data_IF_359015798600
#
_entry.id   IF_359015798600
#
_cell.length_a   1.000
_cell.length_b   1.000
_cell.length_c   1.000
_cell.angle_alpha   90.00
_cell.angle_beta   90.00
_cell.angle_gamma   90.00
#
_symmetry.space_group_name_H-M   'P 1'
#
loop_
_entity.id
_entity.type
_entity.pdbx_description
1 polymer ?
#
# COMPACT_ATOMS: atom_id res chain seq x y z
N UNK A 1 -10.30 -31.32 0.74
CA UNK A 1 -11.67 -30.45 0.79
C UNK A 1 -11.33 -29.21 1.03
N UNK A 2 -12.06 -28.05 0.88
CA UNK A 2 -11.82 -26.88 1.47
C UNK A 2 -11.72 -26.69 2.82
N UNK A 3 -10.29 -26.38 3.16
CA UNK A 3 -10.12 -25.95 4.50
C UNK A 3 -11.13 -24.51 5.19
N UNK A 4 -11.53 -23.71 4.24
CA UNK A 4 -12.00 -22.51 4.44
C UNK A 4 -13.15 -22.23 3.37
N UNK A 5 -14.41 -21.81 3.97
CA UNK A 5 -15.57 -21.23 3.08
C UNK A 5 -15.98 -20.58 3.34
N UNK A 6 -16.44 -19.33 2.57
CA UNK A 6 -17.12 -17.90 2.81
C UNK A 6 -17.80 -17.82 1.73
N UNK A 7 -19.20 -17.17 2.06
CA UNK A 7 -20.42 -17.14 1.26
C UNK A 7 -20.51 -15.77 1.15
N UNK A 8 -20.67 -15.24 -0.43
CA UNK A 8 -20.82 -13.74 -0.56
C UNK A 8 -22.32 -14.08 -1.28
N UNK A 9 -23.04 -12.49 -1.36
CA UNK A 9 -23.90 -11.75 -2.43
C UNK A 9 -24.97 -13.08 -2.05
N UNK A 10 -25.11 -13.36 -1.41
CA UNK A 10 -27.03 -14.00 -0.66
C UNK A 10 -26.28 -15.50 -1.32
N UNK A 11 -25.34 -16.03 -1.69
CA UNK A 11 -24.96 -17.23 -1.38
C UNK A 11 -24.56 -17.68 -3.03
N UNK A 12 -24.65 -16.30 -3.92
CA UNK A 12 -24.28 -16.85 -5.28
C UNK A 12 -23.41 -16.83 -5.57
N UNK A 13 -21.67 -15.96 -4.67
CA UNK A 13 -20.19 -16.62 -4.90
C UNK A 13 -20.02 -17.24 -3.68
N UNK A 14 -19.33 -18.20 -3.85
CA UNK A 14 -18.10 -18.73 -3.18
C UNK A 14 -16.81 -18.35 -3.08
N UNK A 15 -16.16 -18.25 -1.51
CA UNK A 15 -14.29 -17.82 -1.89
C UNK A 15 -14.21 -19.51 -0.85
N UNK A 16 -13.12 -19.81 -1.55
CA UNK A 16 -12.83 -20.47 -0.58
C UNK A 16 -11.04 -21.07 -0.84
N UNK A 17 -10.54 -21.99 0.04
CA UNK A 17 -9.15 -21.87 0.37
C UNK A 17 -8.81 -24.15 0.16
N UNK A 18 -7.90 -24.44 -0.69
CA UNK A 18 -7.71 -25.52 -0.87
C UNK A 18 -6.28 -25.75 -0.17
N UNK A 19 -6.21 -27.14 0.38
CA UNK A 19 -5.24 -28.05 1.10
C UNK A 19 -3.88 -27.42 0.39
N UNK A 20 -3.67 -27.82 -0.46
CA UNK A 20 -2.44 -27.64 -0.88
C UNK A 20 -2.18 -26.69 -2.06
N UNK A 21 -2.78 -25.09 -1.90
CA UNK A 21 -2.90 -24.29 -2.35
C UNK A 21 -2.77 -22.95 -1.15
N UNK A 22 -1.83 -21.76 -1.14
CA UNK A 22 -1.92 -20.38 -1.02
C UNK A 22 -2.77 -19.77 -0.84
N UNK A 23 -3.37 -19.42 -2.37
CA UNK A 23 -4.25 -19.02 -2.58
C UNK A 23 -5.83 -19.18 -2.45
N UNK A 24 -6.15 -18.20 -2.31
CA UNK A 24 -8.01 -18.48 -2.52
C UNK A 24 -8.28 -18.31 -3.45
N UNK A 25 -9.50 -19.29 -3.94
CA UNK A 25 -9.85 -19.55 -5.16
C UNK A 25 -11.92 -18.82 -4.88
N UNK A 26 -12.45 -18.34 -6.24
CA UNK A 26 -13.67 -18.09 -5.91
C UNK A 26 -14.41 -18.83 -7.12
N UNK A 27 -16.00 -19.36 -6.76
CA UNK A 27 -16.59 -19.68 -7.89
C UNK A 27 -18.12 -19.31 -7.55
N UNK A 28 -18.77 -19.17 -8.84
CA UNK A 28 -20.33 -18.63 -8.35
C UNK A 28 -20.93 -19.60 -10.16
N UNK A 29 -22.36 -20.00 -9.71
CA UNK A 29 -22.92 -20.37 -10.39
C UNK A 29 -24.05 -19.30 -11.46
N UNK A 30 -23.94 -19.30 -12.54
CA UNK A 30 -24.76 -18.41 -13.62
C UNK A 30 -25.75 -18.78 -13.83
N UNK A 31 -26.91 -19.04 -14.23
CA UNK A 31 -27.65 -19.75 -14.79
C UNK A 31 -26.96 -21.91 -14.75
N UNK A 32 -27.14 -22.13 -15.94
CA UNK A 32 -26.66 -23.67 -16.01
C UNK A 32 -25.31 -24.25 -15.50
N UNK A 33 -24.11 -23.07 -15.32
CA UNK A 33 -22.76 -23.05 -15.39
C UNK A 33 -22.26 -22.65 -14.48
N UNK A 34 -21.19 -23.55 -13.80
CA UNK A 34 -20.39 -23.26 -12.48
C UNK A 34 -19.50 -22.00 -13.28
N UNK A 35 -18.73 -21.38 -12.54
CA UNK A 35 -17.54 -20.55 -13.27
C UNK A 35 -16.12 -20.71 -11.72
N UNK A 36 -15.50 -20.98 -12.04
CA UNK A 36 -14.32 -21.12 -10.64
C UNK A 36 -13.30 -20.61 -11.63
N UNK A 37 -12.73 -19.63 -10.38
CA UNK A 37 -11.06 -18.96 -10.97
C UNK A 37 -10.17 -18.74 -9.16
N UNK A 38 -8.78 -19.04 -9.51
CA UNK A 38 -8.06 -18.82 -7.97
C UNK A 38 -8.45 -16.82 -8.42
N UNK A 39 -8.03 -16.52 -7.18
CA UNK A 39 -8.08 -15.50 -6.63
C UNK A 39 -6.46 -14.85 -7.13
N UNK A 40 -5.40 -15.87 -6.79
CA UNK A 40 -4.06 -15.27 -6.87
C UNK A 40 -3.86 -14.55 -5.69
N UNK A 41 -4.71 -14.46 -4.35
CA UNK A 41 -4.38 -13.62 -2.94
C UNK A 41 -4.45 -14.73 -1.77
N UNK A 42 -3.36 -14.26 -1.00
CA UNK A 42 -3.76 -14.81 0.08
C UNK A 42 -4.34 -14.74 1.23
N UNK A 43 -4.55 -13.30 1.22
CA UNK A 43 -5.47 -12.62 1.96
C UNK A 43 -6.88 -12.66 2.11
N UNK A 44 -7.78 -13.58 2.89
CA UNK A 44 -9.31 -13.27 2.53
C UNK A 44 -9.97 -12.02 2.48
N UNK A 45 -9.44 -10.58 3.07
CA UNK A 45 -9.50 -9.42 2.70
C UNK A 45 -10.01 -9.58 0.82
N UNK A 46 -8.49 -9.22 0.44
CA UNK A 46 -8.18 -9.43 -0.71
C UNK A 46 -8.69 -10.31 -1.46
N UNK A 47 -9.25 -11.58 -1.12
CA UNK A 47 -9.65 -12.36 -1.92
C UNK A 47 -11.17 -11.95 -2.18
N UNK A 48 -11.63 -11.66 -0.74
CA UNK A 48 -13.16 -11.46 -0.68
C UNK A 48 -13.45 -10.16 -2.22
N UNK A 49 -12.49 -9.24 -2.29
CA UNK A 49 -12.47 -8.02 -3.38
C UNK A 49 -12.13 -8.31 -4.40
N UNK A 50 -11.81 -8.73 -4.88
CA UNK A 50 -11.22 -9.66 -6.02
C UNK A 50 -12.51 -10.51 -6.69
N UNK A 51 -13.23 -11.39 -5.63
CA UNK A 51 -14.00 -12.51 -6.15
C UNK A 51 -15.19 -11.87 -5.66
N UNK A 52 -15.33 -10.31 -5.45
CA UNK A 52 -16.41 -9.89 -5.81
C UNK A 52 -16.01 -8.75 -7.14
N UNK A 53 -14.83 -8.21 -7.60
CA UNK A 53 -15.01 -7.72 -8.95
C UNK A 53 -15.34 -8.67 -10.04
N UNK A 54 -14.48 -9.67 -9.61
CA UNK A 54 -14.33 -11.49 -10.70
C UNK A 54 -16.09 -11.82 -10.90
N UNK A 55 -16.95 -11.70 -9.97
CA UNK A 55 -17.92 -12.24 -10.03
C UNK A 55 -19.46 -11.21 -10.60
N UNK A 56 -19.06 -10.02 -10.68
CA UNK A 56 -19.47 -8.67 -11.53
C UNK A 56 -19.24 -8.68 -12.38
N UNK A 57 -17.82 -8.87 -12.96
CA UNK A 57 -17.39 -9.05 -14.45
C UNK A 57 -18.18 -10.54 -15.13
N UNK A 58 -18.54 -11.53 -14.49
CA UNK A 58 -19.07 -12.70 -14.93
C UNK A 58 -20.55 -12.33 -14.86
N UNK A 59 -21.03 -11.85 -14.21
CA UNK A 59 -22.74 -11.59 -14.25
C UNK A 59 -22.95 -10.46 -15.78
N UNK A 60 -22.03 -9.42 -15.85
CA UNK A 60 -22.26 -8.48 -17.13
C UNK A 60 -21.25 -9.86 -18.40
N UNK A 61 -20.95 -10.52 -18.52
CA UNK A 61 -20.73 -11.18 -19.68
C UNK A 61 -21.59 -12.45 -19.78
N UNK A 62 -22.25 -12.80 -18.41
CA UNK A 62 -23.64 -13.59 -18.47
C UNK A 62 -24.64 -12.98 -19.54
N UNK A 63 -25.19 -11.94 -18.97
CA UNK A 63 -26.09 -10.86 -19.53
C UNK A 63 -25.51 -10.56 -21.40
N UNK A 64 -24.70 -10.31 -21.43
CA UNK A 64 -23.85 -10.16 -22.78
C UNK A 64 -24.37 -11.50 -23.33
N UNK A 65 -24.16 -12.40 -22.97
CA UNK A 65 -24.18 -13.71 -23.51
C UNK A 65 -26.02 -13.86 -24.30
N UNK A 66 -26.66 -14.00 -22.83
CA UNK A 66 -28.22 -13.97 -23.08
C UNK A 66 -28.74 -12.80 -24.39
N UNK A 67 -28.31 -11.81 -24.61
CA UNK A 67 -28.54 -10.58 -25.30
C UNK A 67 -28.22 -10.99 -26.72
N UNK A 68 -27.52 -11.93 -26.61
CA UNK A 68 -27.31 -12.29 -28.46
C UNK A 68 -26.04 -12.07 -28.96
N UNK A 69 -25.13 -11.73 -28.50
CA UNK A 69 -23.19 -11.33 -28.81
C UNK A 69 -22.99 -12.31 -29.22
N UNK A 70 -22.07 -12.26 -30.70
CA UNK A 70 -21.69 -13.34 -31.51
C UNK A 70 -20.36 -13.93 -31.05
N UNK A 71 -19.97 -15.38 -30.96
CA UNK A 71 -18.57 -15.97 -30.53
C UNK A 71 -17.54 -15.54 -31.04
N UNK A 72 -16.21 -15.05 -30.34
CA UNK A 72 -14.89 -14.89 -30.69
C UNK A 72 -14.40 -16.49 -31.15
N UNK A 73 -13.61 -16.77 -32.49
CA UNK A 73 -12.97 -17.87 -32.73
C UNK A 73 -12.12 -17.94 -32.04
N UNK A 74 -11.89 -19.05 -31.60
CA UNK A 74 -10.61 -19.65 -31.10
C UNK A 74 -9.37 -19.80 -32.24
N UNK A 75 -8.20 -19.40 -32.28
CA UNK A 75 -7.05 -19.66 -33.66
C UNK A 75 -5.99 -18.36 -33.36
N UNK A 76 -4.83 -19.01 -33.40
CA UNK A 76 -3.77 -17.90 -33.27
C UNK A 76 -3.41 -17.25 -34.90
N UNK A 77 -3.76 -15.75 -34.64
CA UNK A 77 -3.67 -15.11 -35.90
C UNK A 77 -2.55 -14.38 -35.87
N UNK A 78 -1.34 -15.10 -36.43
CA UNK A 78 -0.32 -14.07 -36.99
C UNK A 78 -0.35 -13.00 -37.56
N UNK A 79 0.17 -11.89 -37.31
CA UNK A 79 -0.40 -10.13 -37.80
C UNK A 79 0.39 -10.51 -38.96
N UNK A 80 -0.48 -10.23 -40.20
CA UNK A 80 -0.57 -10.07 -41.83
C UNK A 80 0.07 -8.72 -41.87
N UNK A 81 1.19 -8.67 -42.46
CA UNK A 81 1.82 -6.88 -42.82
C UNK A 81 0.78 -6.42 -43.81
N UNK A 82 0.98 -4.54 -43.33
CA UNK A 82 -0.60 -4.11 -43.68
C UNK A 82 -0.08 -3.46 -45.34
N UNK A 83 -0.12 -3.82 -46.67
CA UNK A 83 0.06 -3.16 -47.63
C UNK A 83 -0.32 -1.54 -47.74
N UNK A 84 0.17 -0.91 -48.41
CA UNK A 84 0.10 0.69 -48.65
C UNK A 84 -1.24 1.06 -48.93
N UNK A 85 -2.40 1.13 -48.31
CA UNK A 85 -3.46 1.78 -48.44
C UNK A 85 -3.89 3.48 -48.53
N UNK A 86 -4.10 4.02 -49.83
CA UNK A 86 -4.12 5.27 -49.79
C UNK A 86 -4.77 5.92 -48.92
N UNK A 87 -4.66 7.69 -49.52
CA UNK A 87 -4.25 8.41 -48.30
C UNK A 87 -5.58 8.83 -48.09
N UNK A 88 -6.27 8.51 -46.79
CA UNK A 88 -7.65 8.86 -46.20
C UNK A 88 -7.63 10.42 -46.10
N UNK A 89 -8.06 11.46 -46.67
CA UNK A 89 -8.29 12.21 -46.54
C UNK A 89 -9.11 12.89 -45.34
N UNK A 90 -9.28 14.22 -44.53
CA UNK A 90 -9.91 14.39 -43.51
C UNK A 90 -10.90 14.97 -43.21
N UNK A 91 -11.29 14.64 -42.38
CA UNK A 91 -13.25 15.45 -42.24
C UNK A 91 -13.96 14.66 -42.65
N UNK A 92 -14.88 13.69 -41.20
CA UNK A 92 -15.63 13.83 -40.90
C UNK A 92 -15.74 13.42 -39.36
N UNK A 93 -15.34 14.48 -38.26
CA UNK A 93 -16.37 14.24 -36.93
C UNK A 93 -17.96 14.06 -36.63
N UNK A 94 -17.91 12.59 -36.52
CA UNK A 94 -19.25 12.51 -35.86
C UNK A 94 -19.47 13.68 -35.08
N UNK A 95 -20.19 14.18 -35.01
CA UNK A 95 -21.02 15.06 -34.12
C UNK A 95 -21.35 14.57 -33.30
N UNK A 96 -20.86 14.11 -31.98
CA UNK A 96 -21.60 13.54 -30.92
C UNK A 96 -22.40 13.52 -30.11
N UNK A 97 -22.95 12.30 -30.20
CA UNK A 97 -24.65 12.58 -30.44
C UNK A 97 -25.15 11.66 -28.34
N UNK A 98 -24.49 12.51 -27.41
CA UNK A 98 -24.32 11.85 -25.90
C UNK A 98 -23.52 12.85 -25.21
N UNK A 99 -23.39 12.84 -23.80
CA UNK A 99 -22.78 13.36 -22.90
C UNK A 99 -21.27 13.52 -23.17
N UNK A 100 -20.74 14.58 -22.44
CA UNK A 100 -19.24 15.03 -22.67
C UNK A 100 -18.54 14.09 -21.75
N UNK A 101 -17.36 14.11 -21.43
CA UNK A 101 -16.41 13.64 -20.57
C UNK A 101 -16.71 14.86 -19.50
N UNK A 102 -17.08 16.21 -19.41
CA UNK A 102 -17.34 17.25 -18.92
C UNK A 102 -18.66 16.91 -17.97
N UNK A 103 -19.53 16.63 -18.49
CA UNK A 103 -21.02 16.29 -18.13
C UNK A 103 -20.73 15.07 -17.50
N UNK A 104 -20.05 14.18 -17.63
CA UNK A 104 -19.80 12.99 -16.33
C UNK A 104 -18.83 13.11 -15.09
N UNK A 105 -17.78 14.53 -15.45
CA UNK A 105 -16.80 14.67 -14.61
C UNK A 105 -18.21 15.49 -13.36
N UNK A 106 -18.79 16.18 -14.13
CA UNK A 106 -19.75 17.36 -13.04
C UNK A 106 -20.37 16.66 -12.39
N UNK A 107 -21.48 15.78 -12.40
CA UNK A 107 -21.93 14.60 -12.32
C UNK A 107 -20.89 13.56 -11.22
N UNK A 108 -20.04 13.17 -11.83
CA UNK A 108 -19.31 12.87 -10.26
C UNK A 108 -18.75 14.05 -9.38
N UNK A 109 -18.28 15.00 -9.21
CA UNK A 109 -17.68 16.02 -8.53
C UNK A 109 -18.93 16.37 -7.37
N UNK A 110 -19.86 16.43 -8.14
CA UNK A 110 -21.29 17.10 -7.52
C UNK A 110 -21.93 15.88 -6.47
N UNK A 111 -21.76 14.80 -7.44
CA UNK A 111 -22.53 13.38 -6.21
C UNK A 111 -21.43 12.68 -5.05
N UNK A 112 -20.31 12.68 -5.86
CA UNK A 112 -18.92 12.71 -4.50
C UNK A 112 -18.68 13.17 -3.71
N UNK A 113 -18.87 14.26 -3.36
CA UNK A 113 -18.74 15.29 -2.07
C UNK A 113 -19.28 14.96 -0.83
N UNK A 114 -20.94 15.01 -1.76
CA UNK A 114 -22.42 14.82 -1.07
C UNK A 114 -21.76 13.54 -0.63
N UNK A 115 -21.55 11.79 -1.06
CA UNK A 115 -21.87 10.54 -0.63
C UNK A 115 -20.95 10.44 0.20
N UNK A 116 -19.54 11.20 -0.04
CA UNK A 116 -18.25 10.75 0.62
C UNK A 116 -18.41 11.75 2.03
N UNK A 117 -19.31 12.50 2.14
CA UNK A 117 -19.54 13.66 3.26
C UNK A 117 -19.60 12.93 4.77
N UNK A 118 -18.50 13.47 5.59
CA UNK A 118 -17.94 12.36 6.85
C UNK A 118 -17.44 11.49 7.01
N UNK A 119 -17.74 10.69 5.82
CA UNK A 119 -17.11 9.44 5.37
C UNK A 119 -15.63 9.30 4.96
N UNK A 120 -15.13 10.07 4.13
CA UNK A 120 -13.68 9.81 3.67
C UNK A 120 -13.60 11.44 4.30
N UNK A 121 -11.43 11.44 4.21
CA UNK A 121 -10.53 12.62 4.55
C UNK A 121 -11.14 13.63 3.46
N UNK A 122 -11.09 14.68 3.83
CA UNK A 122 -11.49 15.85 2.82
C UNK A 122 -10.47 16.19 2.22
N UNK A 123 -9.09 15.68 2.19
CA UNK A 123 -7.71 15.93 1.15
C UNK A 123 -7.89 14.93 0.18
N UNK A 124 -8.66 13.80 0.28
CA UNK A 124 -8.61 12.65 -0.61
C UNK A 124 -9.87 12.83 -1.47
N UNK A 125 -10.67 14.05 -1.08
CA UNK A 125 -11.97 14.39 -1.72
C UNK A 125 -11.37 15.69 -2.59
N UNK A 126 -10.64 16.21 -2.12
CA UNK A 126 -10.42 17.24 -2.53
C UNK A 126 -9.02 16.63 -4.17
N UNK A 127 -8.23 15.68 -3.68
CA UNK A 127 -6.82 15.38 -4.77
C UNK A 127 -7.85 15.02 -5.64
N UNK A 128 -9.09 14.21 -5.57
CA UNK A 128 -9.77 13.31 -6.75
C UNK A 128 -10.32 15.12 -7.34
N UNK A 129 -10.89 16.24 -7.27
CA UNK A 129 -11.46 17.36 -7.86
C UNK A 129 -10.08 17.92 -8.56
N UNK A 130 -9.17 18.00 -7.50
CA UNK A 130 -8.03 18.46 -8.65
C UNK A 130 -7.24 17.51 -9.65
N UNK A 131 -7.33 15.99 -9.49
CA UNK A 131 -7.12 15.04 -10.87
C UNK A 131 -8.31 15.45 -12.10
N UNK A 132 -9.49 15.43 -11.24
CA UNK A 132 -10.59 15.97 -12.43
C UNK A 132 -9.93 17.37 -13.35
N UNK A 133 -9.94 18.44 -12.34
CA UNK A 133 -9.79 19.85 -12.75
C UNK A 133 -8.64 19.95 -13.46
N UNK A 134 -7.58 19.53 -13.06
CA UNK A 134 -6.18 19.82 -13.78
C UNK A 134 -5.89 19.00 -14.67
N UNK A 135 -6.18 17.95 -14.98
CA UNK A 135 -5.68 16.58 -15.60
C UNK A 135 -6.74 16.14 -16.58
N UNK A 136 -7.89 15.79 -15.97
CA UNK A 136 -8.43 14.67 -16.93
C UNK A 136 -9.49 15.88 -18.06
N UNK A 137 -10.12 17.10 -17.27
CA UNK A 137 -11.08 17.77 -17.91
C UNK A 137 -9.97 18.44 -18.83
N UNK A 138 -8.85 18.94 -18.83
CA UNK A 138 -8.11 19.57 -19.97
C UNK A 138 -7.56 18.44 -21.21
N UNK A 139 -7.84 17.56 -21.02
CA UNK A 139 -7.54 16.86 -22.27
C UNK A 139 -9.05 15.66 -22.27
N UNK A 140 -9.82 15.26 -21.64
CA UNK A 140 -10.71 14.47 -22.37
C UNK A 140 -12.24 15.16 -21.89
N UNK A 141 -12.07 16.47 -21.78
CA UNK A 141 -13.48 17.55 -21.26
C UNK A 141 -14.70 17.34 -22.66
N UNK A 142 -13.74 17.86 -23.73
CA UNK A 142 -14.44 17.95 -25.05
C UNK A 142 -15.18 16.51 -25.66
N UNK A 143 -14.29 15.30 -25.36
CA UNK A 143 -14.59 13.65 -25.67
C UNK A 143 -16.11 13.46 -25.51
N UNK A 144 -16.63 13.08 -26.20
CA UNK A 144 -17.96 12.03 -26.19
C UNK A 144 -17.48 10.71 -25.19
N UNK A 145 -18.56 10.75 -24.31
CA UNK A 145 -17.98 9.60 -23.26
C UNK A 145 -17.92 8.21 -24.39
N UNK A 146 -19.02 7.74 -25.47
CA UNK A 146 -18.68 6.80 -26.37
C UNK A 146 -17.40 6.38 -27.31
N UNK A 147 -16.46 8.10 -27.16
CA UNK A 147 -15.32 7.81 -28.09
C UNK A 147 -13.94 7.87 -27.04
N UNK A 148 -14.22 7.71 -25.07
CA UNK A 148 -13.33 6.77 -24.71
C UNK A 148 -13.30 5.39 -24.79
N UNK A 149 -12.13 5.63 -25.56
CA UNK A 149 -11.55 3.47 -25.44
C UNK A 149 -10.30 3.32 -24.76
N UNK A 150 -9.78 2.23 -24.93
CA UNK A 150 -8.43 2.08 -24.26
C UNK A 150 -7.03 2.59 -24.89
N UNK A 151 -7.29 3.00 -26.29
CA UNK A 151 -6.75 3.68 -27.12
C UNK A 151 -6.26 5.28 -26.49
N UNK A 152 -7.48 6.11 -26.61
CA UNK A 152 -7.75 7.38 -25.85
C UNK A 152 -6.66 7.26 -24.35
N UNK A 153 -6.99 6.48 -23.76
CA UNK A 153 -6.48 6.35 -21.85
C UNK A 153 -5.21 5.87 -22.42
N UNK A 154 -4.46 5.18 -22.91
CA UNK A 154 -3.17 5.09 -23.30
C UNK A 154 -2.23 6.60 -23.92
N UNK A 155 -3.19 7.79 -25.13
CA UNK A 155 -2.87 8.79 -25.57
C UNK A 155 -3.17 9.76 -24.07
N UNK A 156 -3.87 9.57 -23.32
CA UNK A 156 -3.82 10.25 -21.97
C UNK A 156 -2.33 9.84 -21.56
N UNK A 157 -1.67 8.75 -21.17
CA UNK A 157 -0.74 8.16 -20.51
C UNK A 157 0.64 8.85 -21.07
N UNK A 158 0.30 8.91 -22.49
CA UNK A 158 1.43 9.24 -23.11
C UNK A 158 1.64 11.26 -23.18
N UNK A 159 0.38 12.02 -23.02
CA UNK A 159 0.48 12.87 -23.04
C UNK A 159 0.58 13.65 -21.55
N UNK A 160 0.95 13.24 -20.38
CA UNK A 160 0.81 13.20 -18.92
C UNK A 160 2.15 12.85 -18.76
N UNK A 161 3.08 11.81 -20.01
CA UNK A 161 4.18 11.56 -19.67
C UNK A 161 5.02 13.30 -20.08
N UNK A 162 4.61 13.76 -21.54
CA UNK A 162 5.54 14.58 -22.46
C UNK A 162 5.44 15.78 -22.56
N UNK A 163 3.65 16.32 -22.07
CA UNK A 163 3.02 17.72 -22.17
C UNK A 163 4.11 18.70 -21.20
N UNK A 164 4.07 18.33 -20.32
CA UNK A 164 5.38 19.19 -18.86
C UNK A 164 6.51 19.56 -19.02
N UNK A 165 7.23 20.04 -19.55
CA UNK A 165 8.63 20.48 -19.83
C UNK A 165 9.05 20.87 -18.47
N UNK A 166 10.42 20.83 -17.77
CA UNK A 166 10.73 21.27 -16.50
C UNK A 166 11.50 22.31 -16.75
N UNK A 167 11.06 23.65 -16.52
CA UNK A 167 12.11 25.21 -17.13
C UNK A 167 12.97 24.87 -16.68
N UNK A 168 13.66 24.23 -16.06
CA UNK A 168 15.40 24.16 -15.27
C UNK A 168 16.34 23.56 -16.62
N UNK A 169 15.50 22.48 -16.71
CA UNK A 169 16.38 21.26 -17.45
C UNK A 169 16.04 20.73 -18.64
N UNK A 170 14.62 21.49 -19.43
CA UNK A 170 14.21 21.48 -20.57
C UNK A 170 13.61 20.00 -20.93
N UNK A 171 13.67 18.93 -19.91
CA UNK A 171 13.45 17.58 -19.85
C UNK A 171 11.68 17.96 -19.84
N UNK A 172 11.25 16.08 -20.07
CA UNK A 172 9.81 16.32 -19.78
C UNK A 172 9.65 16.04 -18.75
N UNK A 173 8.87 16.58 -17.42
CA UNK A 173 8.74 16.49 -16.06
C UNK A 173 7.31 15.35 -15.96
N UNK A 174 7.79 14.10 -16.27
CA UNK A 174 7.69 12.64 -15.88
C UNK A 174 6.51 12.57 -14.54
N UNK A 175 5.18 12.62 -14.42
CA UNK A 175 4.78 12.22 -13.16
C UNK A 175 5.22 10.99 -12.76
N UNK A 176 5.39 10.77 -11.20
CA UNK A 176 5.72 9.87 -10.63
C UNK A 176 4.29 8.78 -11.11
N UNK A 177 4.66 7.06 -11.16
CA UNK A 177 3.71 6.11 -11.44
C UNK A 177 2.18 6.00 -10.82
N UNK A 178 2.77 6.19 -9.00
CA UNK A 178 1.94 6.64 -8.38
C UNK A 178 0.68 7.71 -8.37
N UNK A 179 1.23 8.39 -8.78
CA UNK A 179 0.48 9.42 -9.15
C UNK A 179 -0.17 9.73 -10.51
N UNK A 180 0.20 8.72 -11.70
CA UNK A 180 -0.67 8.70 -13.08
C UNK A 180 -1.65 7.42 -12.74
N UNK A 181 -1.09 6.64 -11.78
CA UNK A 181 -2.15 5.71 -11.29
C UNK A 181 -3.19 6.41 -10.78
N UNK A 182 -3.37 7.09 -9.41
CA UNK A 182 -3.96 8.11 -9.12
C UNK A 182 -5.22 8.51 -9.60
N UNK A 183 -4.50 9.87 -10.82
CA UNK A 183 -5.57 10.10 -12.33
C UNK A 183 -6.29 9.38 -12.68
N UNK A 184 -6.01 7.67 -13.45
CA UNK A 184 -6.45 6.79 -14.01
C UNK A 184 -7.67 6.34 -13.09
N UNK A 185 -7.60 6.08 -11.92
CA UNK A 185 -8.24 5.66 -10.72
C UNK A 185 -9.73 6.71 -10.72
N UNK A 186 -9.43 7.96 -11.22
CA UNK A 186 -10.28 8.96 -10.76
C UNK A 186 -10.90 9.50 -12.19
N UNK A 187 -10.39 8.83 -13.15
CA UNK A 187 -11.15 8.61 -14.59
C UNK A 187 -12.26 7.25 -14.36
N UNK A 188 -11.69 6.60 -14.41
CA UNK A 188 -12.75 5.35 -14.16
C UNK A 188 -13.48 5.64 -13.02
N UNK A 189 -13.69 6.31 -11.84
CA UNK A 189 -14.19 6.79 -10.84
C UNK A 189 -15.86 7.26 -12.12
N UNK A 190 -15.12 8.60 -12.33
CA UNK A 190 -16.13 9.37 -13.22
C UNK A 190 -16.99 8.80 -14.71
N UNK A 191 -16.48 7.65 -15.13
CA UNK A 191 -16.66 6.43 -16.26
C UNK A 191 -17.36 5.59 -15.62
N UNK A 192 -17.43 5.40 -14.47
CA UNK A 192 -18.39 4.63 -13.55
C UNK A 192 -19.92 5.63 -13.23
N UNK A 193 -19.55 6.69 -13.20
CA UNK A 193 -21.00 7.86 -12.91
C UNK A 193 -21.54 7.75 -14.02
N UNK A 194 -20.77 7.78 -15.28
CA UNK A 194 -21.43 7.55 -16.69
C UNK A 194 -22.68 6.38 -16.99
N UNK A 195 -21.45 5.14 -16.61
CA UNK A 195 -22.55 4.01 -16.41
C UNK A 195 -23.38 3.85 -15.81
N UNK A 196 -23.41 4.41 -13.99
CA UNK A 196 -24.63 4.09 -13.45
C UNK A 196 -25.44 5.04 -13.79
N UNK A 197 -24.68 6.10 -14.72
CA UNK A 197 -26.51 7.05 -15.78
C UNK A 197 -26.59 6.41 -16.75
N UNK A 198 -26.12 5.07 -17.47
CA UNK A 198 -26.51 5.16 -18.18
C UNK A 198 -26.29 5.50 -19.83
N UNK A 199 -25.32 6.30 -19.46
CA UNK A 199 -24.44 7.28 -20.54
C UNK A 199 -23.45 6.50 -21.59
N UNK A 200 -22.69 5.58 -20.85
CA UNK A 200 -22.30 4.18 -21.24
C UNK A 200 -22.34 2.95 -21.27
N UNK A 201 -22.61 2.35 -22.29
CA UNK A 201 -22.79 0.29 -22.15
C UNK A 201 -21.85 -0.35 -20.85
N UNK A 202 -20.32 0.29 -21.39
CA UNK A 202 -19.53 -0.47 -20.50
C UNK A 202 -18.15 0.89 -20.68
N UNK A 203 -17.42 0.17 -19.47
CA UNK A 203 -16.14 1.00 -19.27
C UNK A 203 -14.91 0.33 -20.14
N UNK A 204 -14.16 1.30 -20.56
CA UNK A 204 -13.16 0.41 -21.55
C UNK A 204 -12.02 0.64 -20.46
N UNK A 205 -11.03 -0.59 -21.56
CA UNK A 205 -10.02 -1.42 -20.44
C UNK A 205 -9.23 0.12 -20.59
N UNK A 206 -8.53 0.09 -18.88
CA UNK A 206 -7.32 0.87 -18.29
C UNK A 206 -6.47 0.37 -17.76
N UNK A 207 -6.46 -1.04 -18.17
CA UNK A 207 -4.86 -1.53 -17.86
C UNK A 207 -3.79 -1.05 -17.98
N UNK A 208 -3.24 -1.44 -17.40
CA UNK A 208 -1.24 -0.87 -17.91
C UNK A 208 -1.14 -1.93 -18.83
N UNK A 209 -0.69 -1.35 -20.21
CA UNK A 209 -0.20 -2.48 -21.33
C UNK A 209 0.74 -3.31 -21.04
N UNK A 210 1.85 -2.82 -20.29
CA UNK A 210 3.07 -3.53 -19.51
C UNK A 210 2.96 -3.61 -18.43
N UNK A 211 2.87 -4.87 -17.92
CA UNK A 211 3.58 -5.66 -16.93
C UNK A 211 5.20 -4.99 -16.83
N UNK A 212 5.11 -4.43 -16.02
CA UNK A 212 6.21 -4.16 -15.23
C UNK A 212 6.88 -5.17 -13.82
N UNK A 213 7.62 -5.61 -14.06
CA UNK A 213 8.60 -6.20 -13.00
C UNK A 213 8.43 -5.28 -11.66
N UNK A 214 7.48 -5.24 -10.93
CA UNK A 214 7.37 -4.52 -9.62
C UNK A 214 8.34 -4.56 -8.69
N UNK A 215 9.60 -4.27 -8.76
CA UNK A 215 10.30 -4.21 -7.64
C UNK A 215 9.78 -3.59 -6.57
N UNK A 216 9.78 -4.70 -5.22
CA UNK A 216 9.11 -3.95 -4.39
C UNK A 216 10.65 -2.65 -3.66
N UNK A 217 9.92 -1.35 -3.89
CA UNK A 217 11.19 -0.44 -3.59
C UNK A 217 11.03 -0.46 -1.75
N UNK A 218 11.92 -0.91 -1.47
CA UNK A 218 11.90 -0.72 0.45
C UNK A 218 12.58 0.76 0.40
N UNK A 219 11.82 1.14 1.97
CA UNK A 219 12.25 2.29 2.39
C UNK A 219 13.51 2.61 2.95
N UNK A 220 14.45 3.09 3.20
CA UNK A 220 15.34 3.05 3.63
C UNK A 220 14.93 3.22 5.01
N UNK A 221 16.04 2.91 5.76
CA UNK A 221 16.66 2.21 7.33
C UNK A 221 17.58 2.89 7.69
N UNK A 222 17.64 3.02 9.13
CA UNK A 222 19.53 3.60 9.67
C UNK A 222 19.68 2.56 10.23
N UNK A 223 20.94 1.67 10.02
CA UNK A 223 22.05 1.09 10.87
C UNK A 223 22.09 1.08 12.38
N UNK A 224 22.24 0.36 13.18
CA UNK A 224 22.52 0.43 14.52
C UNK A 224 23.46 1.80 14.79
N UNK A 225 24.51 1.48 13.89
CA UNK A 225 25.95 2.92 13.70
C UNK A 225 25.13 4.03 12.87
N UNK A 226 24.76 3.86 11.76
CA UNK A 226 23.95 4.85 11.26
C UNK A 226 22.72 5.84 12.28
N UNK A 227 22.29 5.18 12.84
CA UNK A 227 21.12 5.83 14.20
C UNK A 227 22.19 5.92 14.91
N UNK A 228 23.01 5.95 15.53
CA UNK A 228 23.60 6.42 16.66
C UNK A 228 24.60 7.61 16.00
N UNK A 229 24.91 7.50 14.95
CA UNK A 229 25.19 8.81 14.62
C UNK A 229 24.14 10.45 14.88
N UNK A 230 22.83 9.74 13.91
CA UNK A 230 21.99 10.82 14.02
C UNK A 230 21.76 10.90 15.46
N UNK A 231 21.20 10.30 16.52
CA UNK A 231 20.77 10.47 17.69
C UNK A 231 21.89 11.26 18.21
N UNK A 232 23.26 10.67 17.94
CA UNK A 232 23.96 11.96 18.74
C UNK A 232 24.37 13.29 18.18
N UNK A 233 24.57 13.43 17.06
CA UNK A 233 24.30 14.93 15.98
C UNK A 233 23.29 15.72 16.45
N UNK A 234 21.94 15.06 16.65
CA UNK A 234 21.01 15.41 16.84
C UNK A 234 20.88 15.77 18.56
N UNK A 235 21.95 15.47 19.24
CA UNK A 235 21.98 15.64 21.03
C UNK A 235 22.99 16.92 20.50
N UNK A 236 23.82 16.98 19.77
CA UNK A 236 24.56 17.78 19.95
C UNK A 236 24.58 18.98 19.27
N UNK A 237 23.19 19.29 18.50
CA UNK A 237 22.76 20.44 17.59
C UNK A 237 21.84 20.72 18.93
N UNK A 238 21.20 20.43 19.66
CA UNK A 238 20.35 20.27 21.04
C UNK A 238 20.79 21.42 22.02
N UNK A 239 22.12 20.63 22.12
CA UNK A 239 22.90 21.61 23.29
C UNK A 239 23.44 22.86 22.87
N UNK A 240 24.15 22.64 21.63
CA UNK A 240 24.86 23.80 20.79
C UNK A 240 24.16 24.15 19.57
N UNK A 241 22.98 25.14 19.75
CA UNK A 241 21.86 25.22 18.54
C UNK A 241 22.86 26.20 17.15
N UNK A 242 22.45 26.23 15.52
CA UNK A 242 23.08 27.16 15.09
C UNK A 242 23.02 28.43 15.45
N UNK A 243 21.84 28.87 16.06
CA UNK A 243 20.99 30.04 16.91
C UNK A 243 20.40 30.14 17.89
N UNK A 244 20.67 30.70 18.73
CA UNK A 244 19.59 30.57 19.99
C UNK A 244 18.29 30.73 20.23
N UNK A 245 17.47 31.37 18.90
CA UNK A 245 16.43 30.53 18.84
C UNK A 245 15.83 30.23 18.66
N UNK A 246 16.80 28.82 18.44
CA UNK A 246 16.27 27.46 17.70
C UNK A 246 16.39 25.72 18.63
N UNK A 247 16.88 26.58 19.91
CA UNK A 247 17.39 25.82 20.61
C UNK A 247 16.15 24.87 21.35
N UNK A 248 14.95 25.20 21.49
CA UNK A 248 13.88 24.58 21.66
C UNK A 248 13.46 23.47 20.50
N UNK A 249 13.46 24.21 19.30
CA UNK A 249 13.14 23.29 17.78
C UNK A 249 14.45 21.87 17.84
N UNK A 250 15.37 22.48 18.24
CA UNK A 250 16.35 21.11 17.79
C UNK A 250 16.17 20.03 19.30
N UNK A 251 16.17 20.67 20.42
CA UNK A 251 15.94 19.77 21.36
C UNK A 251 14.40 18.90 21.42
N UNK A 252 13.36 19.60 20.85
CA UNK A 252 12.18 19.07 20.31
C UNK A 252 12.59 17.91 19.08
N UNK A 253 13.40 18.40 18.39
CA UNK A 253 13.82 17.46 17.60
C UNK A 253 14.10 15.59 17.76
N UNK A 254 15.52 16.13 18.66
CA UNK A 254 16.34 15.33 19.51
C UNK A 254 15.62 14.01 19.89
N UNK A 255 14.70 14.71 21.01
CA UNK A 255 13.22 14.30 21.74
C UNK A 255 12.86 12.91 20.45
N UNK A 256 12.71 13.71 19.58
CA UNK A 256 11.05 13.46 18.46
C UNK A 256 11.94 12.05 17.70
N UNK A 257 13.46 12.51 17.40
CA UNK A 257 14.29 11.11 16.90
C UNK A 257 14.54 9.56 17.99
N UNK A 258 15.05 10.30 19.44
CA UNK A 258 14.61 8.75 20.28
C UNK A 258 13.33 8.70 20.66
N UNK A 259 12.18 8.80 20.48
CA UNK A 259 10.84 8.37 21.08
C UNK A 259 10.11 7.71 19.29
N UNK A 260 10.57 7.94 18.05
CA UNK A 260 10.30 7.51 17.11
C UNK A 260 11.23 6.47 17.06
N UNK A 261 12.09 6.11 17.47
CA UNK A 261 13.05 4.95 16.94
C UNK A 261 12.73 3.98 18.21
N UNK A 262 12.11 4.30 19.41
CA UNK A 262 11.73 3.39 20.48
C UNK A 262 10.07 2.95 20.56
N UNK A 263 9.61 3.63 19.83
CA UNK A 263 7.90 3.21 19.71
C UNK A 263 7.82 2.37 18.30
N UNK A 264 8.04 2.53 17.19
CA UNK A 264 7.56 2.05 15.65
C UNK A 264 5.91 2.98 15.68
N UNK A 265 5.73 3.79 15.86
CA UNK A 265 4.54 5.19 15.11
C UNK A 265 5.29 5.43 14.02
N UNK A 266 4.44 5.35 12.92
CA UNK A 266 4.05 6.33 11.74
C UNK A 266 4.21 8.21 12.52
N UNK A 267 5.07 8.52 11.32
CA UNK A 267 5.09 10.27 11.56
C UNK A 267 3.97 11.22 11.79
N UNK A 268 2.68 10.41 11.18
CA UNK A 268 1.34 11.18 11.13
C UNK A 268 0.37 10.84 12.45
N UNK A 269 0.97 9.47 12.70
CA UNK A 269 0.10 9.15 14.42
C UNK A 269 1.06 9.82 15.22
N UNK A 270 2.32 10.26 15.01
CA UNK A 270 3.15 10.99 16.85
C UNK A 270 2.47 12.35 16.35
N UNK A 271 2.37 12.63 14.82
CA UNK A 271 1.93 14.35 14.60
C UNK A 271 0.17 14.51 15.60
N UNK A 272 -0.52 13.78 15.74
CA UNK A 272 -1.76 13.53 16.50
C UNK A 272 -1.71 12.96 17.66
N UNK A 273 -0.46 12.52 18.23
CA UNK A 273 -0.54 12.20 19.69
C UNK A 273 -0.29 13.33 20.96
N UNK A 274 -1.73 13.00 21.63
CA UNK A 274 -2.15 13.97 23.00
C UNK A 274 -1.04 13.34 24.20
N UNK A 275 -1.00 14.04 25.26
CA UNK A 275 -0.75 13.84 26.32
C UNK A 275 -1.59 12.55 26.69
N UNK A 276 -3.03 12.89 26.52
CA UNK A 276 -3.51 11.99 27.38
C UNK A 276 -3.60 10.66 26.62
N UNK A 277 -3.21 9.74 25.54
CA UNK A 277 -3.12 9.12 24.62
C UNK A 277 -2.00 8.26 25.32
N UNK A 278 -1.00 9.15 26.46
CA UNK A 278 0.25 8.14 26.59
C UNK A 278 -0.20 8.06 28.42
N UNK A 279 0.62 6.62 28.34
CA UNK A 279 0.61 6.43 30.08
C UNK A 279 2.02 5.60 30.09
N UNK A 280 2.67 6.19 31.33
CA UNK A 280 3.72 5.19 31.71
C UNK A 280 3.58 3.91 32.05
N UNK A 281 3.66 2.86 32.03
CA UNK A 281 3.40 1.80 32.97
C UNK A 281 4.54 1.01 32.92
N UNK A 282 4.49 0.29 34.19
CA UNK A 282 5.74 -1.01 34.60
C UNK A 282 5.02 -2.38 34.10
N UNK A 283 5.43 -2.52 32.62
CA UNK A 283 5.31 -3.74 32.34
C UNK A 283 6.08 -5.45 33.32
N UNK A 284 4.34 -5.89 33.33
CA UNK A 284 5.22 -6.68 34.55
C UNK A 284 6.08 -8.03 34.08
N UNK A 285 5.81 -7.73 32.22
CA UNK A 285 6.74 -9.29 31.46
C UNK A 285 8.15 -9.14 31.97
N UNK A 286 8.54 -7.83 31.24
CA UNK A 286 9.87 -7.41 31.40
C UNK A 286 10.41 -6.71 32.56
N UNK A 287 9.93 -6.04 33.68
CA UNK A 287 9.92 -5.59 34.72
C UNK A 287 10.54 -4.23 34.33
N UNK A 288 10.35 -3.44 33.51
CA UNK A 288 10.96 -2.16 32.80
C UNK A 288 9.71 -1.35 32.47
N UNK A 289 10.15 0.15 32.83
CA UNK A 289 8.98 1.13 32.77
C UNK A 289 9.59 1.09 31.21
N UNK A 290 7.74 1.07 30.51
CA UNK A 290 7.33 1.64 28.79
C UNK A 290 6.51 2.68 29.28
N UNK A 291 5.87 2.92 27.79
CA UNK A 291 4.62 3.68 27.70
C UNK A 291 4.13 2.75 26.98
N UNK A 292 2.52 3.14 27.13
CA UNK A 292 1.61 2.92 26.67
C UNK A 292 0.54 3.43 25.96
N UNK A 293 1.06 3.51 24.82
CA UNK A 293 0.01 4.72 23.45
C UNK A 293 -1.22 4.47 23.01
N UNK A 294 -2.02 5.29 23.32
CA UNK A 294 -3.21 4.93 22.55
C UNK A 294 -2.88 6.06 21.25
N UNK A 295 -2.96 5.26 19.74
CA UNK A 295 -2.57 5.64 18.67
C UNK A 295 -4.08 5.76 17.94
N UNK A 296 -4.40 6.75 17.62
CA UNK A 296 -5.32 7.16 16.42
C UNK A 296 -4.87 6.97 15.49
N UNK A 297 -5.44 6.25 13.98
CA UNK A 297 -4.75 6.10 12.89
C UNK A 297 -6.33 6.05 11.86
N UNK A 298 -5.70 6.40 10.58
CA UNK A 298 -6.61 6.19 9.31
C UNK A 298 -8.08 5.22 9.80
N UNK A 299 -7.96 3.61 10.47
CA UNK A 299 -8.62 2.40 10.68
C UNK A 299 -8.96 2.48 12.06
N UNK A 300 -9.33 3.69 12.73
CA UNK A 300 -9.49 3.78 14.11
C UNK A 300 -8.47 3.85 15.36
N UNK A 301 -8.85 3.25 16.17
CA UNK A 301 -7.97 3.24 17.78
C UNK A 301 -6.69 1.82 17.65
N UNK A 302 -5.62 2.04 18.12
CA UNK A 302 -4.45 1.17 18.01
C UNK A 302 -3.43 1.34 19.15
N UNK A 303 -3.01 -0.47 19.94
CA UNK A 303 -2.04 -0.04 21.11
C UNK A 303 -0.73 -0.03 20.26
N UNK A 304 -0.33 0.73 20.96
CA UNK A 304 1.66 0.40 21.22
C UNK A 304 2.00 0.60 22.34
N UNK A 305 3.39 -0.43 22.44
CA UNK A 305 4.07 -0.22 23.75
C UNK A 305 4.98 0.31 23.71
N UNK A 306 5.96 0.97 24.10
CA UNK A 306 7.07 1.76 23.60
C UNK A 306 8.16 0.66 24.04
N UNK A 307 9.64 1.21 23.95
CA UNK A 307 11.37 0.37 24.52
C UNK A 307 11.22 1.32 25.54
N UNK A 308 12.29 0.94 26.69
CA UNK A 308 12.47 1.95 28.14
C UNK A 308 12.96 3.24 27.50
N UNK A 309 13.57 3.44 26.62
CA UNK A 309 14.20 4.21 26.05
C UNK A 309 13.03 5.63 25.18
N UNK A 310 12.30 5.24 25.31
CA UNK A 310 10.76 6.32 25.02
C UNK A 310 10.67 7.36 25.88
N UNK A 311 11.05 6.66 27.37
CA UNK A 311 10.28 7.24 28.54
C UNK A 311 11.05 8.62 28.49
N UNK A 312 12.11 8.85 28.29
CA UNK A 312 12.79 9.97 28.95
C UNK A 312 12.63 11.08 27.51
N UNK A 313 12.76 10.82 26.45
CA UNK A 313 12.54 11.90 25.71
C UNK A 313 10.79 12.56 25.83
N UNK A 314 10.02 11.49 26.36
CA UNK A 314 8.28 11.86 25.98
C UNK A 314 8.39 13.17 27.35
N UNK A 315 9.27 12.40 28.78
CA UNK A 315 9.23 13.09 30.19
C UNK A 315 9.51 14.61 29.88
N UNK A 316 11.00 14.63 29.11
CA UNK A 316 11.32 15.88 28.89
C UNK A 316 10.61 16.60 27.86
N UNK A 317 10.22 16.49 27.11
CA UNK A 317 9.00 17.63 26.23
C UNK A 317 7.61 17.54 26.90
N UNK A 318 6.92 16.79 27.87
CA UNK A 318 6.17 17.17 28.54
C UNK A 318 6.73 18.46 29.71
N UNK A 319 8.07 18.11 30.41
CA UNK A 319 8.18 19.09 31.33
C UNK A 319 8.77 20.43 30.36
N UNK A 320 9.40 20.32 29.42
CA UNK A 320 9.95 21.51 28.53
C UNK A 320 8.23 22.37 28.26
N UNK A 321 7.43 21.36 27.55
CA UNK A 321 6.34 22.17 27.01
C UNK A 321 4.90 22.20 27.88
N UNK A 322 5.26 21.99 29.15
CA UNK A 322 3.96 22.25 30.37
C UNK A 322 2.91 21.59 29.48
N UNK A 323 2.58 20.75 28.98
CA UNK A 323 1.72 19.67 28.36
C UNK A 323 0.15 19.82 29.32
N UNK A 324 -0.79 20.03 28.40
CA UNK A 324 -2.25 19.88 29.36
C UNK A 324 -2.98 18.19 28.49
N UNK A 325 -3.74 17.92 29.03
CA UNK A 325 -3.95 16.72 28.30
C UNK A 325 -4.41 16.31 26.84
N UNK A 326 -5.43 17.37 26.15
CA UNK A 326 -5.56 17.63 24.95
C UNK A 326 -4.53 18.35 24.26
N UNK A 327 -3.29 18.69 24.79
CA UNK A 327 -2.28 19.28 23.90
C UNK A 327 -1.54 18.22 22.93
N UNK A 328 -1.00 18.31 21.61
CA UNK A 328 0.12 17.47 21.25
C UNK A 328 1.29 17.68 21.39
N UNK A 329 1.80 16.22 21.62
CA UNK A 329 3.46 16.27 22.03
C UNK A 329 4.56 16.96 21.01
N UNK A 330 4.11 16.31 20.06
CA UNK A 330 5.05 16.74 19.12
C UNK A 330 4.84 17.54 18.20
N UNK A 331 3.49 17.80 17.71
CA UNK A 331 2.76 18.34 16.72
C UNK A 331 2.69 18.42 15.10
N UNK A 332 3.55 19.37 14.52
CA UNK A 332 3.76 18.75 12.99
C UNK A 332 5.23 17.81 12.64
N UNK A 333 5.31 16.90 11.99
CA UNK A 333 6.38 15.99 11.84
C UNK A 333 7.37 17.06 11.10
N UNK A 334 8.41 16.88 11.87
CA UNK A 334 9.64 17.89 11.80
C UNK A 334 10.36 17.80 10.17
N UNK A 335 10.19 17.72 9.37
CA UNK A 335 10.52 17.42 8.03
C UNK A 335 11.99 17.99 7.43
N UNK A 336 11.68 19.77 7.76
CA UNK A 336 12.77 20.48 7.68
C UNK A 336 14.18 20.30 8.04
N UNK A 337 14.14 20.00 9.65
CA UNK A 337 15.24 19.71 10.16
C UNK A 337 15.94 18.85 10.10
N UNK A 338 14.78 17.38 9.63
CA UNK A 338 15.33 16.02 9.41
C UNK A 338 16.11 15.94 7.81
N UNK A 339 16.01 16.64 7.06
CA UNK A 339 16.52 16.89 5.45
C UNK A 339 17.47 17.56 5.82
N UNK A 340 17.30 18.92 6.78
CA UNK A 340 18.95 19.38 6.84
C UNK A 340 20.08 18.51 7.63
N UNK A 341 19.74 17.93 8.92
CA UNK A 341 20.46 16.84 9.25
C UNK A 341 20.68 16.16 8.97
N UNK A 342 19.98 15.08 7.80
CA UNK A 342 20.27 14.32 7.12
C UNK A 342 21.50 14.66 6.12
N UNK A 343 21.15 15.53 5.49
CA UNK A 343 22.15 16.12 4.17
C UNK A 343 23.67 16.18 5.13
N UNK A 344 23.54 17.19 5.89
CA UNK A 344 24.58 17.60 6.91
C UNK A 344 25.60 16.36 7.30
N UNK A 345 25.25 15.14 7.59
CA UNK A 345 25.65 13.81 8.02
C UNK A 345 25.74 12.92 7.04
N UNK A 346 25.50 13.65 5.47
CA UNK A 346 25.51 12.59 4.39
C UNK A 346 24.87 11.23 4.71
N UNK A 347 23.93 11.08 5.12
CA UNK A 347 22.74 10.15 5.72
C UNK A 347 21.39 9.97 4.76
N UNK A 348 21.52 10.90 3.80
CA UNK A 348 20.19 11.63 3.29
C UNK A 348 19.90 9.85 2.19
N UNK A 349 20.68 9.47 1.79
CA UNK A 349 20.09 8.09 0.90
C UNK A 349 21.01 6.90 1.92
N UNK A 350 20.11 5.60 1.64
CA UNK A 350 21.21 4.92 1.93
C UNK A 350 22.19 4.21 0.59
N UNK A 351 22.67 2.80 1.00
CA UNK A 351 23.65 2.50 0.13
C UNK A 351 22.58 2.18 -1.81
N UNK A 352 21.53 1.81 -1.47
CA UNK A 352 20.48 1.76 -2.63
C UNK A 352 19.95 2.94 -3.18
N UNK A 353 20.41 3.80 -2.84
CA UNK A 353 19.62 5.36 -2.97
C UNK A 353 18.34 5.83 -2.51
N UNK A 354 18.12 4.92 -2.08
CA UNK A 354 16.47 5.13 -1.17
C UNK A 354 16.64 6.62 -0.57
N UNK A 355 15.84 7.63 -0.57
CA UNK A 355 15.85 8.61 0.41
C UNK A 355 15.46 8.11 1.79
N UNK A 356 16.07 8.36 2.61
CA UNK A 356 15.59 8.72 4.53
C UNK A 356 14.65 10.01 4.32
N UNK A 357 13.71 9.88 5.40
CA UNK A 357 12.96 10.84 5.86
C UNK A 357 12.44 10.21 7.31
N UNK A 358 11.70 11.32 8.23
CA UNK A 358 11.09 10.72 9.65
C UNK A 358 10.42 9.49 9.61
N UNK A 359 9.99 8.77 8.19
CA UNK A 359 9.30 7.59 7.77
C UNK A 359 10.36 6.50 8.22
N UNK A 360 12.04 6.86 8.81
CA UNK A 360 12.71 5.75 8.25
C UNK A 360 13.26 5.70 9.75
N UNK A 361 12.80 6.28 10.63
CA UNK A 361 12.86 5.75 11.99
C UNK A 361 12.01 4.97 12.57
N UNK A 362 10.48 4.69 11.45
CA UNK A 362 9.89 3.40 12.15
C UNK A 362 10.48 2.39 11.51
N UNK A 363 11.15 2.16 9.81
CA UNK A 363 11.71 1.45 9.76
C UNK A 363 12.59 1.01 10.30
N UNK A 364 13.80 1.79 10.64
CA UNK A 364 14.53 1.23 11.62
C UNK A 364 14.20 0.92 12.93
N UNK A 365 12.94 1.12 14.12
CA UNK A 365 12.32 0.34 15.12
C UNK A 365 11.97 -0.78 14.39
N UNK A 366 11.50 -1.21 13.16
CA UNK A 366 11.02 -2.70 12.96
C UNK A 366 12.49 -3.33 12.84
N UNK A 367 13.39 -2.79 11.90
CA UNK A 367 14.85 -3.24 11.99
C UNK A 367 15.27 -3.92 12.99
N UNK A 368 15.44 -3.12 13.74
CA UNK A 368 16.74 -2.82 15.19
C UNK A 368 15.73 -4.06 16.02
N UNK A 369 13.94 -4.34 15.93
CA UNK A 369 13.83 -5.14 16.75
C UNK A 369 13.64 -6.85 16.10
N UNK A 370 13.93 -7.12 14.61
CA UNK A 370 13.91 -8.14 14.06
C UNK A 370 15.41 -8.64 14.17
N UNK A 371 16.03 -7.68 14.26
CA UNK A 371 17.67 -8.18 14.31
C UNK A 371 18.16 -8.63 15.94
N UNK A 372 17.44 -8.14 17.02
CA UNK A 372 17.24 -8.28 18.50
C UNK A 372 16.50 -9.73 18.90
N UNK A 373 16.05 -10.03 17.37
CA UNK A 373 15.16 -11.49 17.67
C UNK A 373 13.58 -11.07 18.57
N UNK A 374 13.36 -10.53 18.60
CA UNK A 374 11.86 -10.00 18.46
C UNK A 374 10.92 -10.68 17.42
N UNK A 375 10.01 -11.73 18.22
CA UNK A 375 8.81 -11.90 17.09
C UNK A 375 8.10 -11.02 16.05
N UNK A 376 7.71 -11.63 14.49
CA UNK A 376 7.47 -10.46 13.81
C UNK A 376 5.85 -10.60 13.95
N UNK A 377 5.18 -11.21 14.49
CA UNK A 377 4.07 -11.26 15.16
C UNK A 377 4.02 -10.00 16.02
N UNK A 378 4.85 -10.23 17.01
CA UNK A 378 4.21 -8.85 18.06
C UNK A 378 4.85 -7.59 17.31
N UNK A 379 5.88 -7.45 16.85
CA UNK A 379 6.53 -6.33 15.85
C UNK A 379 5.43 -5.87 15.15
N UNK A 380 4.78 -6.54 14.51
CA UNK A 380 3.56 -6.08 13.52
C UNK A 380 2.44 -5.44 14.58
N UNK A 381 1.92 -6.43 15.20
CA UNK A 381 0.86 -6.20 15.95
C UNK A 381 1.44 -4.32 16.46
N UNK A 382 2.47 -4.38 17.41
CA UNK A 382 2.69 -2.61 17.68
C UNK A 382 2.76 -1.99 16.78
N UNK A 383 3.56 -1.77 15.77
CA UNK A 383 3.47 -1.26 14.31
C UNK A 383 2.49 -1.08 13.58
N UNK A 384 1.15 -1.80 14.05
CA UNK A 384 -0.04 -1.55 13.61
C UNK A 384 0.14 -1.89 11.71
N UNK A 385 0.56 -2.99 11.22
CA UNK A 385 0.73 -3.18 9.75
C UNK A 385 0.85 -4.89 10.04
N UNK A 386 0.51 -5.77 9.07
CA UNK A 386 0.81 -7.01 8.68
C UNK A 386 1.57 -7.77 8.70
N UNK A 387 1.83 -8.97 9.34
CA UNK A 387 2.81 -9.80 9.17
C UNK A 387 3.75 -9.74 7.88
N UNK A 388 2.57 -10.21 6.70
CA UNK A 388 3.29 -9.95 5.05
C UNK A 388 3.85 -8.52 4.63
N UNK A 389 3.62 -7.47 5.22
CA UNK A 389 4.33 -6.31 4.93
C UNK A 389 5.55 -5.75 5.72
N UNK A 390 5.55 -6.75 6.82
CA UNK A 390 6.94 -6.89 7.65
C UNK A 390 7.93 -7.57 6.40
N UNK A 391 7.37 -8.72 6.33
CA UNK A 391 7.94 -10.01 5.73
C UNK A 391 8.72 -9.43 4.37
N UNK A 392 7.70 -8.99 3.44
CA UNK A 392 8.01 -8.51 2.21
C UNK A 392 8.80 -7.50 2.05
N UNK A 393 9.04 -6.81 2.94
CA UNK A 393 9.51 -5.44 3.25
C UNK A 393 11.20 -5.15 3.92
N UNK A 394 11.08 -6.39 4.50
CA UNK A 394 12.11 -6.92 5.56
C UNK A 394 13.02 -7.93 5.95
N UNK A 395 12.17 -9.12 5.15
CA UNK A 395 12.87 -10.48 5.06
C UNK A 395 14.02 -10.51 4.92
N UNK A 396 14.70 -9.73 3.94
CA UNK A 396 16.59 -9.72 4.08
C UNK A 396 17.04 -10.12 5.44
N UNK A 397 16.72 -9.20 6.23
CA UNK A 397 16.98 -9.06 7.38
C UNK A 397 16.54 -10.42 8.60
N UNK A 398 16.08 -11.43 8.53
CA UNK A 398 15.27 -12.17 8.52
C UNK A 398 16.48 -13.19 7.96
N UNK A 399 16.84 -13.03 7.05
CA UNK A 399 17.83 -13.95 6.85
C UNK A 399 19.09 -14.22 7.76
N UNK A 400 19.52 -13.17 7.98
CA UNK A 400 20.73 -13.49 9.41
C UNK A 400 20.49 -14.41 10.73
N UNK A 401 19.17 -14.19 11.03
CA UNK A 401 17.97 -15.37 11.59
C UNK A 401 17.64 -16.82 11.39
N UNK A 402 18.05 -17.39 9.83
CA UNK A 402 18.29 -18.59 9.42
C UNK A 402 18.60 -19.68 10.88
N UNK A 403 17.94 -20.25 11.47
CA UNK A 403 19.01 -21.16 11.91
C UNK A 403 19.06 -21.93 11.42
N UNK A 404 20.93 -22.13 11.01
CA UNK A 404 21.23 -23.24 10.31
C UNK A 404 21.09 -24.78 10.87
N UNK A 405 20.76 -24.97 12.10
CA UNK A 405 20.33 -26.17 12.84
C UNK A 405 18.60 -26.76 12.32
N UNK A 406 18.46 -25.85 12.42
CA UNK A 406 16.67 -25.69 11.53
C UNK A 406 16.61 -26.32 9.97
N UNK A 407 17.30 -25.50 9.50
CA UNK A 407 17.49 -25.99 8.43
C UNK A 407 18.48 -27.22 7.91
N UNK A 408 19.47 -27.85 8.44
CA UNK A 408 20.26 -28.47 7.78
C UNK A 408 19.84 -29.67 8.79
N UNK A 409 18.38 -30.19 9.18
CA UNK A 409 17.90 -31.47 9.57
C UNK A 409 17.94 -32.37 8.90
N UNK A 410 19.06 -33.23 9.10
CA UNK A 410 19.11 -34.65 8.46
C UNK A 410 18.10 -35.66 8.71
N UNK A 411 17.29 -36.46 7.64
CA UNK A 411 16.57 -37.67 8.05
C UNK A 411 17.27 -38.67 8.59
N UNK A 412 16.98 -39.10 9.89
CA UNK A 412 17.07 -40.19 10.63
C UNK A 412 17.75 -41.34 9.76
N UNK A 413 18.80 -41.95 9.72
CA UNK A 413 18.37 -42.99 8.92
C UNK A 413 17.58 -44.28 9.72
N UNK A 414 17.02 -44.95 8.74
CA UNK A 414 15.76 -45.91 9.74
C UNK A 414 16.38 -47.25 9.56
N UNK A 415 16.46 -46.91 11.69
CA UNK A 415 17.04 -48.77 11.93
C UNK A 415 16.61 -49.88 11.42
N UNK A 416 17.07 -50.45 10.96
CA UNK A 416 17.29 -52.04 10.69
C UNK A 416 16.40 -52.97 11.60
N UNK A 417 15.35 -53.08 11.60
CA UNK A 417 14.44 -53.82 12.35
C UNK A 417 15.01 -55.36 11.98
N UNK A 418 15.94 -56.05 13.15
CA UNK A 418 16.66 -56.95 13.27
C UNK A 418 15.91 -58.15 13.42
N UNK A 419 14.70 -58.33 13.20
CA UNK A 419 13.53 -59.88 13.15
C UNK A 419 14.34 -60.43 14.23
N UNK A 420 14.61 -60.95 15.16
CA UNK A 420 15.03 -62.31 15.85
C UNK A 420 13.72 -63.29 15.67
N UNK A 421 14.25 -64.38 14.89
CA UNK A 421 13.20 -65.72 14.53
C UNK A 421 13.42 -66.12 15.94
N UNK A 422 12.23 -66.37 16.31
CA UNK A 422 12.14 -67.28 17.47
C UNK A 422 11.51 -68.86 16.99
N UNK A 423 12.24 -69.74 17.53
CA UNK A 423 12.72 -70.75 17.10
C UNK A 423 11.36 -71.74 17.54
N UNK A 424 10.39 -72.37 17.01
CA UNK A 424 8.92 -72.88 17.30
C UNK A 424 9.41 -74.46 17.38
N UNK A 425 9.78 -75.03 18.89
CA UNK A 425 9.53 -76.48 18.93
C UNK A 425 8.61 -77.13 18.75
N UNK A 426 8.81 -78.08 18.07
CA UNK A 426 7.52 -78.81 17.64
C UNK A 426 8.00 -80.09 18.67
N UNK A 427 6.50 -80.26 19.11
CA UNK A 427 6.45 -81.60 20.27
C UNK A 427 5.47 -82.83 19.36
N UNK A 428 6.88 -83.84 18.80
CA UNK A 428 6.17 -85.02 18.31
C UNK A 428 7.34 -86.12 19.04
#
# INVERSE_FOLDING_TARGET
>A
MPIESHLLMDGALHVYRRERSRYWQCSTYLGSRNYRQTTKEESLAAAKDFARDWYMERCVEDRQRRRGGVPLLDGPVQPLAAGPGAPIDGRRRRTPTGPSFEDAANAFTSEFEVITLGERNAEYVKQKSDHVRVHLLPFFGKYALEDINAGTVQEYRVHRQTSRVDPKTGKPKKPARATLHGEVVTLRQVLKTANRKGWIDALPDMSAPYKTSGKVEHRAWFSPEEYKILYEATRERAKNPPKPRWREVCENFHDYVLFMGNTGLRPDESARLELRDVKIVNDESTGERILEIEVRGKRGVGFCKSMPGAILPFERVRKRKQLKPTDRIFGKTPRELMNTVLDELNLKFDRDNHIRTCYSLRHTYICLRLLEGADIYQVAKNCRTSVEMIEKFYGRHLKNNIDASAVNVRRARPQLITVKKKALKSAA
#
